data_IF_603318972731
#
_entry.id   IF_603318972731
#
_cell.length_a   1.000
_cell.length_b   1.000
_cell.length_c   1.000
_cell.angle_alpha   90.00
_cell.angle_beta   90.00
_cell.angle_gamma   90.00
#
_symmetry.space_group_name_H-M   'P 1'
#
loop_
_entity.id
_entity.type
_entity.pdbx_description
1 polymer ?
#
# COMPACT_ATOMS: atom_id res chain seq x y z
N UNK A 1 -11.66 27.24 14.43
CA UNK A 1 -12.78 28.12 14.00
C UNK A 1 -13.67 27.13 13.35
N UNK A 2 -13.27 26.25 13.02
CA UNK A 2 -14.03 25.40 11.86
C UNK A 2 -15.31 24.27 13.15
N UNK A 3 -14.04 24.04 13.87
CA UNK A 3 -15.37 23.47 15.41
C UNK A 3 -16.52 23.81 15.11
N UNK A 4 -16.54 25.20 15.08
CA UNK A 4 -17.88 26.22 16.01
C UNK A 4 -18.72 26.19 14.60
N UNK A 5 -18.88 25.71 13.44
CA UNK A 5 -19.34 25.74 12.67
C UNK A 5 -20.05 24.16 12.30
N UNK A 6 -20.18 23.38 13.20
CA UNK A 6 -20.66 22.42 13.24
C UNK A 6 -20.32 21.27 12.09
N UNK A 7 -19.18 21.75 11.01
CA UNK A 7 -18.68 20.72 10.03
C UNK A 7 -18.14 20.03 10.10
N UNK A 8 -18.42 18.52 9.78
CA UNK A 8 -17.30 17.48 10.39
C UNK A 8 -15.76 17.17 9.75
N UNK A 9 -14.64 17.34 10.55
CA UNK A 9 -13.58 16.81 9.97
C UNK A 9 -13.20 16.44 9.58
N UNK A 10 -12.87 15.93 8.16
CA UNK A 10 -12.88 14.57 7.28
C UNK A 10 -11.83 13.78 8.04
N UNK A 11 -11.07 13.71 9.06
CA UNK A 11 -10.21 12.50 9.74
C UNK A 11 -11.20 12.59 11.22
N UNK A 12 -12.26 12.48 11.35
CA UNK A 12 -13.49 12.17 12.38
C UNK A 12 -14.38 10.75 12.28
N UNK A 13 -13.77 10.32 10.83
CA UNK A 13 -15.04 9.69 10.20
C UNK A 13 -14.46 7.61 10.66
N UNK A 14 -13.15 7.83 10.58
CA UNK A 14 -12.03 6.72 11.04
C UNK A 14 -12.20 5.92 12.15
N UNK A 15 -12.31 6.31 13.04
CA UNK A 15 -12.92 5.76 14.40
C UNK A 15 -13.74 4.84 15.04
N UNK A 16 -14.93 5.50 14.15
CA UNK A 16 -16.67 4.61 14.75
C UNK A 16 -16.85 3.43 13.82
N UNK A 17 -16.39 3.11 13.09
CA UNK A 17 -16.65 1.87 12.44
C UNK A 17 -16.11 0.70 13.26
N UNK A 18 -16.67 0.61 14.66
CA UNK A 18 -16.36 -0.76 15.24
C UNK A 18 -17.41 -1.88 14.74
N UNK A 19 -17.02 -2.80 14.64
CA UNK A 19 -17.90 -4.02 14.77
C UNK A 19 -19.91 -4.02 14.42
N UNK A 20 -20.07 -2.99 13.98
CA UNK A 20 -21.51 -2.95 13.45
C UNK A 20 -22.15 -2.89 12.39
N UNK A 21 -21.52 -3.83 11.21
CA UNK A 21 -22.12 -3.83 10.20
C UNK A 21 -20.94 -4.89 9.67
N UNK A 22 -19.72 -5.72 10.08
CA UNK A 22 -19.18 -7.19 9.10
C UNK A 22 -20.28 -8.37 9.12
N UNK A 23 -20.23 -8.57 7.75
CA UNK A 23 -21.07 -9.80 7.29
C UNK A 23 -20.23 -11.00 8.42
N UNK A 24 -21.14 -11.95 9.13
CA UNK A 24 -20.81 -12.47 9.59
C UNK A 24 -19.65 -13.67 8.73
N UNK A 25 -18.26 -13.81 9.28
CA UNK A 25 -16.87 -14.89 8.73
C UNK A 25 -17.88 -16.37 8.14
N UNK A 26 -18.59 -17.13 9.39
CA UNK A 26 -18.88 -18.08 8.55
C UNK A 26 -20.50 -17.93 7.12
N UNK A 27 -20.70 -16.73 7.36
CA UNK A 27 -21.64 -16.56 5.71
C UNK A 27 -20.70 -16.45 5.02
N UNK A 28 -19.66 -15.48 5.02
CA UNK A 28 -18.37 -15.43 4.39
C UNK A 28 -18.09 -16.35 3.42
N UNK A 29 -17.41 -17.33 4.80
CA UNK A 29 -16.91 -18.95 4.36
C UNK A 29 -17.51 -19.29 3.80
N UNK A 30 -19.05 -19.78 4.11
CA UNK A 30 -20.10 -20.62 3.12
C UNK A 30 -20.20 -20.03 1.43
N UNK A 31 -20.02 -18.42 1.45
CA UNK A 31 -19.80 -18.14 0.36
C UNK A 31 -18.99 -18.43 -0.95
N UNK A 32 -17.70 -18.66 -0.24
CA UNK A 32 -16.40 -18.87 -0.79
C UNK A 32 -15.67 -20.36 -1.27
N UNK A 33 -16.87 -20.75 -0.54
CA UNK A 33 -16.76 -22.61 -0.35
C UNK A 33 -17.29 -22.92 -1.99
N UNK A 34 -17.81 -22.43 -2.56
CA UNK A 34 -18.23 -22.77 -4.36
C UNK A 34 -16.73 -22.55 -5.25
N UNK A 35 -15.85 -22.23 -4.39
CA UNK A 35 -14.23 -21.71 -5.54
C UNK A 35 -13.89 -23.24 -5.09
N UNK A 36 -13.89 -24.15 -6.55
CA UNK A 36 -13.22 -25.53 -6.32
C UNK A 36 -11.64 -25.71 -6.70
N UNK A 37 -11.32 -24.78 -7.71
CA UNK A 37 -9.99 -24.29 -8.38
C UNK A 37 -9.38 -22.86 -8.11
N UNK A 38 -8.24 -22.99 -7.98
CA UNK A 38 -7.45 -21.47 -7.64
C UNK A 38 -6.68 -21.61 -9.22
N UNK A 39 -6.28 -20.18 -9.51
CA UNK A 39 -5.43 -19.95 -10.67
C UNK A 39 -3.75 -20.05 -10.02
N UNK A 40 -3.27 -20.87 -11.28
CA UNK A 40 -1.67 -21.24 -10.64
C UNK A 40 -0.92 -19.81 -10.54
N UNK A 41 -1.25 -18.94 -10.69
CA UNK A 41 -1.11 -17.49 -10.66
C UNK A 41 -0.32 -17.56 -8.95
N UNK A 42 -1.80 -18.19 -7.89
CA UNK A 42 -0.77 -17.61 -6.73
C UNK A 42 -0.13 -19.01 -5.94
N UNK A 43 0.36 -19.92 -7.22
CA UNK A 43 1.16 -20.93 -6.49
C UNK A 43 2.35 -20.71 -5.55
N UNK A 44 3.03 -19.42 -5.95
CA UNK A 44 4.28 -19.22 -5.46
C UNK A 44 3.80 -18.28 -4.29
N UNK A 45 2.70 -17.51 -3.73
CA UNK A 45 2.16 -17.26 -2.94
C UNK A 45 0.84 -18.05 -1.67
N UNK A 46 1.01 -19.56 -2.01
CA UNK A 46 -0.51 -20.46 -1.37
C UNK A 46 0.74 -21.18 -0.56
N UNK A 47 1.39 -20.87 0.28
CA UNK A 47 2.53 -21.42 1.12
C UNK A 47 1.89 -21.32 2.24
N UNK A 48 2.03 -22.17 3.49
CA UNK A 48 1.51 -22.42 4.75
C UNK A 48 1.94 -21.28 5.63
N UNK A 49 2.88 -20.74 5.56
CA UNK A 49 3.46 -19.42 5.98
C UNK A 49 2.34 -18.08 5.73
N UNK A 50 2.54 -18.09 4.23
CA UNK A 50 1.26 -16.84 3.99
C UNK A 50 -0.19 -17.11 4.46
N UNK A 51 -0.69 -18.24 3.97
CA UNK A 51 -2.45 -18.98 4.38
C UNK A 51 -1.97 -18.20 6.29
N UNK A 52 -1.10 -18.78 7.17
CA UNK A 52 -0.80 -18.36 8.74
C UNK A 52 -1.86 -17.09 8.91
N UNK A 53 -1.40 -16.22 7.98
CA UNK A 53 -1.51 -14.56 8.17
C UNK A 53 -2.58 -13.96 7.75
N UNK A 54 -3.48 -14.81 7.29
CA UNK A 54 -4.67 -14.60 6.67
C UNK A 54 -5.63 -15.26 8.13
N UNK A 55 -4.91 -15.63 9.41
CA UNK A 55 -6.28 -16.03 10.63
C UNK A 55 -7.04 -15.04 10.97
N UNK A 56 -8.13 -14.89 11.11
CA UNK A 56 -8.93 -16.63 11.56
C UNK A 56 -9.81 -16.89 10.33
N UNK A 57 -9.30 -16.73 8.74
CA UNK A 57 -10.06 -17.39 8.20
C UNK A 57 -9.63 -18.79 7.62
N UNK A 58 -10.22 -19.78 7.26
CA UNK A 58 -9.71 -20.65 6.98
C UNK A 58 -8.59 -20.55 5.83
N UNK A 59 -7.98 -22.05 5.46
CA UNK A 59 -6.92 -22.06 4.64
C UNK A 59 -7.98 -21.83 3.36
N UNK A 60 -9.21 -22.15 2.97
CA UNK A 60 -9.74 -22.47 2.10
C UNK A 60 -10.14 -20.60 1.57
N UNK A 61 -10.48 -19.99 2.39
CA UNK A 61 -10.81 -18.52 2.71
C UNK A 61 -9.79 -17.88 1.80
N UNK A 62 -8.39 -17.98 2.67
CA UNK A 62 -7.12 -17.84 2.32
C UNK A 62 -6.79 -17.53 1.06
N UNK A 63 -6.70 -19.25 0.66
CA UNK A 63 -6.34 -19.20 -1.01
C UNK A 63 -7.72 -18.31 -1.87
N UNK A 64 -8.97 -18.26 -1.61
CA UNK A 64 -10.08 -17.78 -2.45
C UNK A 64 -9.47 -16.31 -2.39
N UNK A 65 -9.09 -15.28 -1.22
CA UNK A 65 -9.01 -14.08 -1.41
C UNK A 65 -7.47 -13.75 -2.32
N UNK A 66 -6.48 -14.85 -2.57
CA UNK A 66 -5.61 -14.99 -3.05
C UNK A 66 -5.94 -15.16 -4.48
N UNK A 67 -6.69 -15.94 -5.28
CA UNK A 67 -7.68 -16.27 -6.58
C UNK A 67 -8.01 -14.87 -6.73
N UNK A 68 -9.26 -14.45 -6.29
CA UNK A 68 -9.56 -13.54 -6.52
C UNK A 68 -8.86 -12.26 -6.88
N UNK A 69 -7.98 -12.30 -5.90
CA UNK A 69 -7.26 -10.61 -6.12
C UNK A 69 -6.15 -10.78 -7.47
N UNK A 70 -6.03 -12.24 -7.61
CA UNK A 70 -4.95 -12.74 -8.76
C UNK A 70 -5.56 -12.62 -10.12
N UNK A 71 -7.28 -12.87 -10.05
CA UNK A 71 -8.01 -12.71 -11.36
C UNK A 71 -8.73 -11.29 -11.60
N UNK A 72 -8.91 -10.38 -10.57
CA UNK A 72 -8.83 -9.26 -10.62
C UNK A 72 -8.18 -8.43 -11.83
N UNK A 73 -8.73 -7.66 -12.52
CA UNK A 73 -8.26 -6.79 -13.46
C UNK A 73 -8.03 -5.35 -12.73
N UNK A 74 -8.31 -4.94 -12.69
CA UNK A 74 -7.89 -3.14 -11.94
C UNK A 74 -8.37 -3.36 -10.01
N UNK A 75 -9.35 -3.59 -9.96
CA UNK A 75 -10.11 -3.16 -8.28
C UNK A 75 -10.56 -4.56 -7.68
N UNK A 76 -10.27 -4.68 -6.36
CA UNK A 76 -10.20 -6.26 -5.64
C UNK A 76 -11.28 -6.22 -5.33
N UNK A 77 -12.52 -7.62 -5.79
CA UNK A 77 -13.69 -7.61 -5.33
C UNK A 77 -13.84 -7.28 -4.17
N UNK A 78 -15.69 -6.73 -4.08
CA UNK A 78 -15.98 -6.52 -2.60
C UNK A 78 -15.36 -7.83 -1.66
N UNK A 79 -15.26 -8.70 -1.86
CA UNK A 79 -16.06 -10.35 -1.33
C UNK A 79 -14.30 -10.10 -0.47
N UNK A 80 -13.64 -9.99 -1.10
CA UNK A 80 -11.73 -9.75 -0.38
C UNK A 80 -11.47 -8.91 0.79
N UNK A 81 -12.22 -7.88 0.41
CA UNK A 81 -12.19 -6.80 1.71
C UNK A 81 -13.41 -6.63 2.58
N UNK A 82 -13.76 -7.45 2.86
CA UNK A 82 -15.01 -8.12 3.53
C UNK A 82 -14.00 -9.30 4.25
N UNK A 83 -13.60 -10.37 3.57
CA UNK A 83 -12.63 -11.16 4.53
C UNK A 83 -11.51 -10.59 5.02
N UNK A 84 -10.87 -9.72 4.69
CA UNK A 84 -9.72 -9.04 5.07
C UNK A 84 -10.18 -7.96 6.25
N UNK A 85 -11.21 -7.87 6.27
CA UNK A 85 -12.14 -7.14 7.50
C UNK A 85 -11.80 -7.78 8.72
N UNK A 86 -12.26 -8.77 8.40
CA UNK A 86 -12.12 -10.32 9.64
C UNK A 86 -10.48 -10.42 10.23
N UNK A 87 -9.27 -10.20 9.38
CA UNK A 87 -8.13 -10.63 9.76
C UNK A 87 -7.27 -9.42 10.71
N UNK A 88 -7.12 -9.52 11.96
CA UNK A 88 -6.37 -8.29 12.36
C UNK A 88 -5.16 -7.51 11.64
N UNK A 89 -5.61 -6.20 12.09
CA UNK A 89 -4.62 -5.15 11.96
C UNK A 89 -3.21 -5.23 11.55
N UNK A 90 -2.79 -6.03 12.90
CA UNK A 90 -0.95 -6.48 12.49
C UNK A 90 -0.80 -7.36 11.91
N UNK A 91 -1.61 -8.79 11.84
CA UNK A 91 -1.64 -9.83 10.89
C UNK A 91 -1.77 -9.43 9.36
N UNK A 92 -2.84 -8.08 9.22
CA UNK A 92 -2.81 -7.39 7.46
C UNK A 92 -1.05 -6.90 7.51
N UNK A 93 -1.27 -6.03 8.11
CA UNK A 93 0.58 -5.59 8.67
C UNK A 93 1.69 -6.56 7.79
N UNK A 94 2.05 -7.77 8.72
CA UNK A 94 2.69 -8.33 8.18
C UNK A 94 2.69 -9.04 7.35
N UNK A 95 1.33 -9.30 6.58
CA UNK A 95 0.71 -10.04 5.51
C UNK A 95 1.31 -9.20 4.14
N UNK A 96 1.18 -7.68 4.53
CA UNK A 96 1.48 -6.99 3.27
C UNK A 96 2.96 -7.01 3.13
N UNK A 97 3.61 -6.61 4.20
CA UNK A 97 5.53 -6.93 3.98
C UNK A 97 5.84 -8.14 3.70
N UNK A 98 4.79 -9.56 3.91
CA UNK A 98 5.22 -11.00 3.24
C UNK A 98 4.86 -11.16 1.60
N UNK A 99 3.87 -10.18 1.37
CA UNK A 99 3.44 -10.28 -0.12
C UNK A 99 4.74 -9.60 -0.86
N UNK A 100 4.54 -8.19 -0.32
CA UNK A 100 5.60 -7.33 -0.96
C UNK A 100 7.23 -8.18 -1.02
N UNK A 101 7.80 -8.90 0.27
CA UNK A 101 9.09 -9.45 -0.22
C UNK A 101 8.66 -10.84 -0.92
N UNK A 102 7.90 -11.39 -0.70
CA UNK A 102 7.65 -12.62 -1.69
C UNK A 102 7.47 -11.97 -3.26
N UNK A 103 6.89 -10.93 -3.63
CA UNK A 103 6.85 -10.66 -5.06
C UNK A 103 8.17 -9.59 -5.57
N UNK A 104 9.27 -9.36 -4.21
CA UNK A 104 10.80 -8.90 -4.76
C UNK A 104 11.49 -10.19 -5.31
N UNK A 105 11.28 -10.96 -4.15
CA UNK A 105 11.80 -12.15 -4.10
C UNK A 105 11.83 -13.16 -5.92
N UNK A 106 10.48 -13.36 -6.12
CA UNK A 106 10.19 -13.66 -7.62
C UNK A 106 9.94 -12.29 -8.37
N UNK A 107 11.73 -11.58 -8.16
CA UNK A 107 11.98 -10.23 -9.02
C UNK A 107 11.11 -9.08 -9.73
N UNK A 108 10.31 -9.34 -8.83
CA UNK A 108 9.31 -8.53 -9.34
C UNK A 108 8.53 -8.91 -10.48
N UNK A 109 8.26 -10.09 -10.61
CA UNK A 109 7.00 -10.52 -11.69
C UNK A 109 5.77 -9.84 -12.09
N UNK A 110 5.46 -9.09 -13.05
CA UNK A 110 4.54 -8.37 -14.22
C UNK A 110 3.27 -8.90 -14.03
N UNK A 111 3.42 -10.22 -13.77
CA UNK A 111 1.92 -10.78 -13.95
C UNK A 111 1.28 -11.39 -11.89
N UNK A 112 2.28 -11.09 -11.10
CA UNK A 112 2.23 -11.08 -9.82
C UNK A 112 2.13 -9.68 -9.06
N UNK A 113 1.59 -8.88 -9.61
CA UNK A 113 1.60 -7.27 -9.52
C UNK A 113 0.31 -7.30 -8.23
N UNK A 114 -0.84 -7.97 -8.64
CA UNK A 114 -1.55 -8.34 -8.21
C UNK A 114 -1.36 -8.51 -6.48
N UNK A 115 -0.19 -9.10 -6.12
CA UNK A 115 -0.13 -9.27 -4.67
C UNK A 115 -0.07 -7.94 -4.02
N UNK A 116 0.74 -6.89 -4.77
CA UNK A 116 0.74 -5.43 -4.25
C UNK A 116 -0.35 -5.05 -4.21
N UNK A 117 -1.34 -5.64 -4.75
CA UNK A 117 -2.64 -4.50 -4.74
C UNK A 117 -3.08 -4.63 -2.54
N UNK A 118 -3.24 -6.05 -2.74
CA UNK A 118 -3.69 -6.67 -1.22
C UNK A 118 -2.63 -6.30 -0.11
N UNK A 119 -1.48 -5.87 -0.32
CA UNK A 119 -0.58 -5.01 0.75
C UNK A 119 -0.98 -3.52 0.92
N UNK A 120 -1.66 -2.87 0.02
CA UNK A 120 -1.87 -1.63 0.15
C UNK A 120 -2.72 -0.85 1.83
N UNK A 121 -3.76 -1.76 2.09
CA UNK A 121 -4.11 -1.69 2.98
C UNK A 121 -3.62 -1.45 4.48
N UNK A 122 -2.20 -1.48 5.25
CA UNK A 122 -1.56 -1.43 5.78
C UNK A 122 -0.15 -1.39 5.56
N UNK A 123 0.47 -0.41 6.45
CA UNK A 123 1.59 0.33 5.54
C UNK A 123 2.74 0.09 6.87
N UNK A 124 3.96 -0.43 7.05
CA UNK A 124 4.84 -0.39 7.16
C UNK A 124 6.05 0.32 6.57
N UNK A 125 6.55 1.06 7.64
CA UNK A 125 7.87 1.20 6.90
C UNK A 125 9.23 0.34 6.09
N UNK A 126 8.93 -0.53 6.72
CA UNK A 126 9.84 -1.95 6.01
C UNK A 126 9.30 -1.88 4.93
N UNK A 127 8.25 -1.84 4.86
CA UNK A 127 7.33 -2.25 3.31
C UNK A 127 7.90 -0.90 2.28
N UNK A 128 8.12 0.30 2.79
CA UNK A 128 8.46 1.23 1.52
C UNK A 128 9.67 1.18 1.47
N UNK A 129 10.27 0.73 2.77
CA UNK A 129 12.14 0.01 2.15
C UNK A 129 12.38 -0.61 1.20
N UNK A 130 11.35 -1.54 1.23
CA UNK A 130 11.93 -2.75 0.42
C UNK A 130 11.28 -2.03 -0.96
N UNK A 131 10.38 -1.68 -1.18
CA UNK A 131 10.16 -1.24 -2.21
C UNK A 131 11.12 0.17 -3.09
N UNK A 132 11.51 0.47 -2.37
CA UNK A 132 12.39 2.07 -2.53
C UNK A 132 14.14 0.86 -3.10
N UNK A 133 14.47 -0.08 -2.24
CA UNK A 133 15.19 -0.93 -2.53
C UNK A 133 15.34 -1.53 -3.89
N UNK A 134 14.16 -2.23 -4.11
CA UNK A 134 13.63 -2.40 -5.21
C UNK A 134 13.69 -1.96 -7.01
N UNK A 135 13.07 -0.62 -6.35
CA UNK A 135 13.49 0.60 -7.51
C UNK A 135 15.08 0.68 -7.86
N UNK A 136 15.67 1.09 -7.34
CA UNK A 136 17.50 1.43 -6.94
C UNK A 136 17.57 -0.02 -7.30
N UNK A 137 17.42 -1.17 -7.45
CA UNK A 137 17.88 -2.29 -7.82
C UNK A 137 17.59 -2.70 -9.35
N UNK A 138 16.43 -2.18 -9.40
CA UNK A 138 16.00 -2.73 -11.08
C UNK A 138 15.61 -1.30 -12.34
N UNK A 139 15.62 -0.09 -11.29
CA UNK A 139 15.35 1.00 -12.23
C UNK A 139 16.56 1.34 -13.47
N UNK A 140 17.68 0.84 -14.06
CA UNK A 140 18.14 0.84 -14.68
C UNK A 140 17.93 -0.58 -15.80
N UNK A 141 18.10 -1.50 -15.29
CA UNK A 141 17.95 -3.12 -16.12
C UNK A 141 16.20 -3.46 -16.05
N UNK A 142 15.21 -3.43 -15.41
CA UNK A 142 14.10 -3.99 -15.30
C UNK A 142 13.36 -2.75 -14.80
N UNK A 143 13.21 -1.94 -16.04
CA UNK A 143 12.56 -1.18 -15.84
C UNK A 143 11.24 -1.29 -16.11
N UNK A 144 10.59 -2.32 -16.12
CA UNK A 144 9.04 -2.39 -15.70
C UNK A 144 8.77 -2.67 -14.51
N UNK A 145 9.52 -3.37 -13.65
CA UNK A 145 9.51 -4.09 -12.48
C UNK A 145 9.73 -2.69 -11.66
N UNK A 146 10.37 -1.67 -11.89
CA UNK A 146 10.97 -0.64 -11.11
C UNK A 146 9.39 0.18 -11.26
N UNK A 147 8.71 0.40 -12.32
CA UNK A 147 7.91 1.47 -12.31
C UNK A 147 6.74 1.01 -11.47
N UNK A 148 6.52 -1.02 -11.31
CA UNK A 148 5.49 -1.31 -10.81
C UNK A 148 5.53 -0.92 -9.47
N UNK A 149 6.78 -1.43 -9.04
CA UNK A 149 6.88 -0.73 -7.81
C UNK A 149 6.89 0.83 -7.42
N UNK A 150 7.14 1.79 -8.32
CA UNK A 150 7.09 3.15 -8.17
C UNK A 150 5.25 3.45 -7.90
N UNK A 151 4.45 2.46 -8.74
CA UNK A 151 3.09 3.05 -8.75
C UNK A 151 2.72 2.63 -7.34
N UNK A 152 3.16 1.71 -6.80
CA UNK A 152 2.60 0.96 -5.93
C UNK A 152 3.37 1.81 -4.63
N UNK A 153 4.59 2.36 -4.38
CA UNK A 153 4.92 3.34 -3.33
C UNK A 153 3.97 4.63 -3.47
N UNK A 154 3.77 5.11 -4.96
CA UNK A 154 2.41 6.45 -4.65
C UNK A 154 1.05 5.80 -4.58
N UNK A 155 0.76 4.39 -4.23
CA UNK A 155 -0.63 3.93 -3.73
C UNK A 155 -0.44 3.72 -2.45
N UNK A 156 0.21 3.46 -1.72
CA UNK A 156 0.71 3.57 -0.29
C UNK A 156 -0.05 4.84 0.32
N UNK A 157 0.10 5.78 0.10
CA UNK A 157 -0.44 6.94 -0.11
C UNK A 157 0.19 7.69 1.78
N UNK A 158 1.14 7.43 1.89
CA UNK A 158 1.49 7.53 3.46
C UNK A 158 2.74 8.88 3.05
N UNK A 159 2.64 9.53 3.98
CA UNK A 159 4.30 10.62 3.58
C UNK A 159 5.66 10.10 3.33
N UNK A 160 5.65 9.20 4.37
CA UNK A 160 6.81 8.51 4.04
C UNK A 160 6.90 7.54 2.70
N UNK A 161 5.89 7.27 2.52
CA UNK A 161 6.23 6.86 1.22
C UNK A 161 6.47 7.51 0.13
N UNK A 162 5.62 8.47 0.07
CA UNK A 162 5.57 9.67 -1.24
C UNK A 162 6.76 10.32 -0.99
N UNK A 163 7.58 10.80 0.55
CA UNK A 163 8.57 11.42 0.19
C UNK A 163 9.71 10.20 -0.01
N UNK A 164 9.92 9.19 0.28
CA UNK A 164 10.47 8.34 -0.82
C UNK A 164 10.18 8.28 -2.10
N UNK A 165 9.34 8.46 -2.79
CA UNK A 165 8.81 8.68 -4.31
C UNK A 165 9.65 10.01 -4.56
N UNK A 166 9.11 11.48 -4.05
CA UNK A 166 9.99 12.39 -4.18
C UNK A 166 11.92 12.36 -4.28
N UNK A 167 12.28 11.62 -3.19
CA UNK A 167 13.81 11.44 -3.69
C UNK A 167 13.77 10.40 -4.73
N UNK A 168 13.01 9.85 -5.21
CA UNK A 168 13.86 8.46 -6.69
C UNK A 168 13.34 9.71 -7.77
N UNK A 169 12.52 10.82 -7.73
CA UNK A 169 12.48 11.51 -8.70
C UNK A 169 13.54 12.21 -9.26
N UNK A 170 14.52 12.32 -8.38
CA UNK A 170 15.83 13.48 -8.52
C UNK A 170 17.07 12.43 -8.78
N UNK A 171 16.87 11.15 -8.35
CA UNK A 171 17.77 10.06 -9.02
C UNK A 171 18.30 9.87 -10.13
N UNK A 172 19.44 10.49 -10.22
CA UNK A 172 20.63 10.37 -11.73
C UNK A 172 20.43 8.46 -11.99
N UNK A 173 20.41 7.65 -11.12
CA UNK A 173 21.18 6.41 -11.17
C UNK A 173 19.36 5.66 -11.82
N UNK A 174 17.92 6.79 -12.03
CA UNK A 174 17.23 5.79 -12.77
C UNK A 174 16.95 6.58 -14.07
N UNK A 175 16.34 5.17 -14.66
CA UNK A 175 15.84 5.58 -16.54
C UNK A 175 14.84 6.42 -16.50
N UNK A 176 14.75 7.35 -17.09
CA UNK A 176 13.90 8.34 -17.92
C UNK A 176 12.33 7.98 -17.58
N UNK A 177 12.29 6.59 -18.34
CA UNK A 177 11.12 6.31 -18.18
C UNK A 177 10.28 5.76 -16.07
N UNK A 178 11.21 5.63 -15.62
CA UNK A 178 11.14 5.27 -14.14
C UNK A 178 10.77 6.43 -13.33
N UNK A 179 11.92 7.44 -13.58
CA UNK A 179 11.42 8.97 -13.14
C UNK A 179 10.07 9.63 -13.81
N UNK A 180 9.82 9.97 -14.75
CA UNK A 180 8.37 9.76 -14.97
C UNK A 180 7.35 9.48 -14.45
N UNK A 181 7.59 7.79 -14.42
CA UNK A 181 6.39 6.92 -12.94
C UNK A 181 6.64 7.44 -11.70
N UNK A 182 7.98 8.21 -11.26
CA UNK A 182 7.92 8.80 -10.12
C UNK A 182 7.11 10.19 -10.13
N UNK A 183 7.22 10.93 -11.18
CA UNK A 183 6.52 12.04 -10.91
C UNK A 183 4.87 11.83 -11.37
N UNK A 184 4.29 10.92 -11.98
CA UNK A 184 3.24 10.78 -12.28
C UNK A 184 2.56 10.05 -10.73
N UNK A 185 3.05 9.16 -10.28
CA UNK A 185 2.53 8.62 -8.74
C UNK A 185 2.72 9.88 -7.68
N UNK A 186 3.47 10.87 -7.96
CA UNK A 186 3.40 12.12 -7.47
C UNK A 186 1.88 13.04 -7.52
N UNK A 187 1.97 13.03 -8.69
CA UNK A 187 0.73 13.93 -9.51
C UNK A 187 -0.48 13.07 -9.25
N UNK A 188 -0.61 11.87 -9.20
CA UNK A 188 -1.79 10.87 -8.49
C UNK A 188 -2.35 10.99 -7.09
N UNK A 189 -1.50 11.11 -6.24
CA UNK A 189 -1.04 11.27 -4.76
C UNK A 189 -1.51 12.43 -4.37
N UNK A 190 -1.38 13.62 -5.60
CA UNK A 190 -2.35 14.87 -4.96
C UNK A 190 -3.18 15.40 -5.11
N UNK A 191 -3.56 14.86 -6.19
CA UNK A 191 -5.01 14.62 -6.97
C UNK A 191 -5.65 14.08 -6.06
N UNK A 192 -5.52 12.63 -5.39
CA UNK A 192 -6.28 11.94 -4.01
C UNK A 192 -6.73 12.91 -2.80
N UNK A 193 -5.28 13.53 -2.61
CA UNK A 193 -5.46 14.38 -1.18
C UNK A 193 -6.08 15.80 -1.63
N UNK A 194 -6.71 15.65 -2.52
CA UNK A 194 -7.54 17.26 -3.19
C UNK A 194 -6.41 18.22 -3.48
N UNK A 195 -4.72 18.41 -3.16
CA UNK A 195 -3.76 18.69 -3.14
C UNK A 195 -3.27 19.71 -4.84
N UNK A 196 -2.51 20.55 -4.98
CA UNK A 196 -1.50 21.07 -5.87
C UNK A 196 -0.43 20.02 -5.79
N UNK A 197 0.64 20.06 -7.35
CA UNK A 197 1.69 19.26 -6.64
C UNK A 197 2.83 20.10 -5.72
N UNK A 198 2.04 21.04 -5.47
CA UNK A 198 3.37 22.16 -5.05
C UNK A 198 3.09 21.31 -3.08
N UNK A 199 1.93 21.92 -3.03
CA UNK A 199 1.05 21.68 -1.45
C UNK A 199 1.25 20.36 -1.24
N UNK A 200 1.52 19.43 -2.14
CA UNK A 200 1.95 18.09 -1.51
C UNK A 200 3.77 18.19 -1.60
N UNK A 201 4.08 18.67 -2.08
CA UNK A 201 5.96 19.22 -1.96
C UNK A 201 6.15 19.75 -0.67
N UNK A 202 5.21 20.91 -0.41
CA UNK A 202 5.55 21.68 1.10
C UNK A 202 4.59 20.65 2.44
N UNK A 203 3.97 19.82 2.00
CA UNK A 203 3.73 18.54 2.99
C UNK A 203 4.70 17.78 3.46
N UNK A 204 5.64 17.49 2.09
CA UNK A 204 6.45 16.72 2.03
C UNK A 204 7.75 16.63 2.81
N UNK A 205 8.00 18.49 2.53
CA UNK A 205 9.84 18.31 3.00
C UNK A 205 9.36 18.82 4.74
N UNK A 206 10.31 18.21 5.06
CA UNK A 206 10.90 18.23 6.63
C UNK A 206 10.72 19.70 7.39
N UNK A 207 9.89 20.01 8.21
CA UNK A 207 9.68 21.20 8.51
C UNK A 207 10.88 21.70 9.95
N UNK A 208 11.57 20.51 10.22
CA UNK A 208 12.69 20.27 11.36
C UNK A 208 12.03 21.36 12.57
N UNK A 209 11.12 20.93 12.32
CA UNK A 209 9.99 22.18 13.80
C UNK A 209 10.80 23.39 13.56
N UNK A 210 10.47 24.04 12.46
CA UNK A 210 10.54 25.40 12.56
C UNK A 210 9.30 25.97 12.06
N UNK A 211 8.37 24.96 12.37
CA UNK A 211 6.87 25.71 11.76
C UNK A 211 6.53 26.51 12.80
N UNK A 212 6.20 27.81 12.11
CA UNK A 212 5.43 28.90 12.72
C UNK A 212 6.01 29.80 13.77
N UNK A 213 6.87 29.32 14.94
CA UNK A 213 7.80 30.16 15.50
C UNK A 213 8.93 30.28 15.43
N UNK A 214 9.68 29.94 14.32
CA UNK A 214 11.26 30.35 14.08
C UNK A 214 12.60 29.75 15.13
N UNK A 215 13.49 28.80 14.65
CA UNK A 215 14.45 28.28 15.65
C UNK A 215 15.42 29.61 16.29
N UNK A 216 15.00 29.96 17.37
CA UNK A 216 15.86 31.25 17.96
C UNK A 216 16.82 30.51 18.35
N UNK A 217 18.18 30.33 17.68
CA UNK A 217 19.58 29.76 17.79
C UNK A 217 19.85 31.33 19.01
N UNK A 218 20.21 31.35 19.85
CA UNK A 218 20.89 31.66 21.17
C UNK A 218 22.83 31.69 20.24
N UNK A 219 23.11 32.56 19.73
CA UNK A 219 24.38 32.80 19.71
C UNK A 219 24.95 32.83 20.91
N UNK A 220 25.38 31.78 21.79
CA UNK A 220 26.50 32.42 22.96
C UNK A 220 27.36 33.56 22.64
N UNK A 221 28.29 34.36 23.83
CA UNK A 221 28.81 35.67 23.30
C UNK A 221 30.03 34.81 22.85
#
# INVERSE_FOLDING_TARGET
RLLALGVPVPGALTVAQGEEGLVPLDALESRVARFKRFSSSIKAYDQPETLALFAPLSGHAARTVLHLAATAEEELPPLVEQLLAHVPAESRAQLSLHLVNAWVALEGEPKARWALRLATGHVDDRLVQTLVAAVKAWGWSKKLRAIIAVEQLGALDTLYALSQVQTLSTSRKLKDLVIEATHDALKAAAQRRCLSLIELYDELTPDFGLGGEGLVLEVGP
#
